data_IF_940646072241
#
_entry.id   IF_940646072241
#
_cell.length_a   1.000
_cell.length_b   1.000
_cell.length_c   1.000
_cell.angle_alpha   90.00
_cell.angle_beta   90.00
_cell.angle_gamma   90.00
#
_symmetry.space_group_name_H-M   'P 1'
#
loop_
_entity.id
_entity.type
_entity.pdbx_description
1 polymer ?
#
# COMPACT_ATOMS: atom_id res chain seq x y z
N UNK A 1 7.95 -2.22 -6.68
CA UNK A 1 6.97 -2.65 -7.25
C UNK A 1 6.87 -1.82 -8.76
N UNK A 2 7.55 -0.46 -9.03
CA UNK A 2 7.89 -0.16 -10.14
C UNK A 2 8.73 -0.29 -11.16
N UNK A 3 8.81 -1.67 -11.49
CA UNK A 3 9.05 -2.38 -13.11
C UNK A 3 8.43 -2.75 -13.96
N UNK A 4 6.80 -2.25 -13.71
CA UNK A 4 5.68 -2.26 -14.68
C UNK A 4 5.98 -0.96 -15.47
N UNK A 5 6.98 -0.28 -15.56
CA UNK A 5 6.81 1.19 -16.42
C UNK A 5 8.42 1.53 -16.72
N UNK A 6 8.24 1.87 -18.27
CA UNK A 6 9.45 2.25 -18.90
C UNK A 6 9.62 3.96 -18.43
N UNK A 7 10.33 4.90 -18.13
CA UNK A 7 10.95 6.15 -17.72
C UNK A 7 11.73 6.42 -18.67
N UNK A 8 11.06 7.36 -19.96
CA UNK A 8 12.33 8.23 -20.67
C UNK A 8 11.84 9.49 -20.70
N UNK A 9 12.90 9.80 -20.64
CA UNK A 9 13.28 11.81 -20.71
C UNK A 9 13.21 12.52 -22.02
N UNK A 10 12.39 13.04 -22.10
CA UNK A 10 12.43 13.96 -23.58
C UNK A 10 13.11 14.80 -23.10
N UNK A 11 13.72 15.61 -23.68
CA UNK A 11 14.56 16.80 -23.96
C UNK A 11 14.84 17.58 -24.95
N UNK A 12 14.35 18.62 -24.99
CA UNK A 12 13.72 19.48 -25.82
C UNK A 12 14.86 20.74 -26.49
N UNK A 13 15.06 21.15 -27.54
CA UNK A 13 16.50 21.97 -28.36
C UNK A 13 16.22 23.41 -27.30
N UNK A 14 14.99 23.86 -26.50
CA UNK A 14 14.59 25.10 -25.82
C UNK A 14 14.91 24.34 -24.48
N UNK A 15 15.64 23.44 -23.85
CA UNK A 15 16.14 22.80 -22.69
C UNK A 15 14.49 22.25 -22.01
N UNK A 16 13.26 22.37 -22.39
CA UNK A 16 12.16 21.75 -21.51
C UNK A 16 12.25 20.15 -21.32
N UNK A 17 11.79 19.52 -20.25
CA UNK A 17 12.01 18.14 -19.72
C UNK A 17 10.65 17.51 -19.73
N UNK A 18 10.27 16.51 -20.52
CA UNK A 18 9.15 15.94 -20.32
C UNK A 18 9.72 14.44 -19.84
N UNK A 19 8.66 13.46 -18.66
CA UNK A 19 8.51 12.20 -18.31
C UNK A 19 7.32 11.54 -19.39
N UNK A 20 7.88 10.71 -20.12
CA UNK A 20 7.31 9.83 -20.95
C UNK A 20 7.25 8.60 -19.73
N UNK A 21 6.03 8.48 -19.77
CA UNK A 21 5.56 6.76 -19.17
C UNK A 21 4.95 5.99 -20.36
N UNK A 22 6.09 5.13 -20.99
CA UNK A 22 6.05 4.12 -21.31
C UNK A 22 5.64 2.45 -21.14
N UNK A 23 4.09 2.25 -21.26
CA UNK A 23 3.42 1.41 -20.76
C UNK A 23 3.77 0.01 -20.70
N UNK A 24 4.32 -1.23 -19.59
CA UNK A 24 3.86 -2.75 -19.80
C UNK A 24 2.20 -3.40 -19.65
N UNK A 25 1.17 -2.12 -20.41
CA UNK A 25 -0.18 -2.30 -19.97
C UNK A 25 -1.14 -1.84 -19.01
N UNK A 26 -2.42 -1.76 -19.13
CA UNK A 26 -3.61 -1.25 -18.51
C UNK A 26 -3.43 -0.07 -17.27
N UNK A 27 -4.48 0.57 -17.27
CA UNK A 27 -4.57 1.94 -16.87
C UNK A 27 -4.25 3.07 -15.73
N UNK A 28 -4.48 4.39 -15.54
CA UNK A 28 -4.15 5.40 -14.84
C UNK A 28 -5.02 6.49 -14.28
N UNK A 29 -4.71 7.55 -13.86
CA UNK A 29 -3.94 8.31 -13.60
C UNK A 29 -4.36 9.33 -12.26
N UNK A 30 -3.60 10.56 -11.60
CA UNK A 30 -3.16 11.79 -12.24
C UNK A 30 -1.69 12.39 -11.14
N UNK A 31 -1.09 12.63 -12.12
CA UNK A 31 -0.18 14.06 -11.87
C UNK A 31 -0.51 14.93 -12.55
N UNK A 32 -0.04 16.49 -12.00
CA UNK A 32 -0.77 17.75 -12.29
C UNK A 32 -0.94 17.98 -13.62
N UNK A 33 -0.26 17.71 -14.31
CA UNK A 33 -0.26 18.02 -16.10
C UNK A 33 -0.02 16.79 -16.96
N UNK A 34 -1.28 16.16 -17.24
CA UNK A 34 -0.83 15.31 -18.60
C UNK A 34 -0.71 16.31 -19.62
N UNK A 35 0.33 15.95 -20.79
CA UNK A 35 0.10 16.98 -22.14
C UNK A 35 -0.07 15.86 -22.91
N UNK A 36 -0.68 14.81 -23.37
CA UNK A 36 -1.01 13.38 -24.19
C UNK A 36 -0.91 12.03 -23.40
N UNK A 37 -1.83 11.49 -23.91
CA UNK A 37 -1.76 10.07 -23.56
C UNK A 37 -2.12 9.14 -24.69
N UNK A 38 -1.99 7.96 -24.46
CA UNK A 38 -2.50 6.77 -25.57
C UNK A 38 -3.15 6.03 -25.07
N UNK A 39 -4.33 5.07 -25.25
CA UNK A 39 -4.86 3.72 -24.40
C UNK A 39 -5.65 2.80 -25.89
N UNK A 40 -4.80 1.89 -26.33
CA UNK A 40 -5.25 1.08 -27.07
C UNK A 40 -5.54 1.32 -28.39
N UNK A 41 -5.09 0.67 -29.53
CA UNK A 41 -5.31 0.55 -31.12
C UNK A 41 -5.32 1.81 -31.71
N UNK A 42 -4.70 2.64 -31.39
CA UNK A 42 -5.25 3.82 -32.36
C UNK A 42 -3.78 3.25 -33.49
N UNK A 43 -4.76 3.49 -34.52
CA UNK A 43 -3.53 2.64 -35.64
C UNK A 43 -2.88 4.23 -36.67
N UNK A 44 -3.11 5.34 -36.00
CA UNK A 44 -2.29 6.92 -36.35
C UNK A 44 -1.00 6.80 -35.08
N UNK A 45 -0.79 5.89 -34.32
CA UNK A 45 0.02 6.27 -33.32
C UNK A 45 1.29 4.92 -33.69
N UNK A 46 2.33 5.96 -34.34
CA UNK A 46 3.28 5.48 -35.00
C UNK A 46 4.54 4.50 -33.83
N UNK A 47 4.24 4.65 -32.18
CA UNK A 47 5.12 4.19 -31.55
C UNK A 47 4.43 2.72 -30.62
N UNK A 48 2.79 2.57 -31.29
CA UNK A 48 2.88 0.88 -30.99
C UNK A 48 2.69 0.86 -29.61
N UNK A 49 2.36 1.66 -28.97
CA UNK A 49 2.34 1.02 -27.23
C UNK A 49 1.61 1.74 -26.23
N UNK A 50 0.86 2.12 -25.22
CA UNK A 50 0.25 2.82 -24.83
C UNK A 50 1.45 3.71 -23.92
N UNK A 51 0.85 4.88 -23.36
CA UNK A 51 1.68 5.83 -22.99
C UNK A 51 1.27 7.26 -22.06
N UNK A 52 1.66 7.62 -21.16
CA UNK A 52 1.25 9.30 -20.67
C UNK A 52 2.24 10.27 -21.01
N UNK A 53 2.32 11.15 -21.69
CA UNK A 53 2.81 12.43 -21.64
C UNK A 53 3.10 13.28 -20.59
N UNK A 54 3.84 13.49 -19.52
CA UNK A 54 3.23 14.54 -18.32
C UNK A 54 4.65 15.30 -18.00
N UNK A 55 4.27 16.09 -17.24
CA UNK A 55 5.41 17.34 -16.38
C UNK A 55 6.59 16.20 -15.59
N UNK A 56 7.82 16.28 -16.32
CA UNK A 56 9.25 15.83 -15.11
C UNK A 56 8.79 16.49 -14.37
N UNK A 57 8.73 16.23 -13.03
CA UNK A 57 8.99 16.84 -11.46
C UNK A 57 10.14 17.00 -11.24
N UNK A 58 10.42 18.00 -10.54
CA UNK A 58 12.19 17.73 -10.21
C UNK A 58 12.25 17.23 -9.16
N UNK A 59 13.71 17.01 -8.49
CA UNK A 59 14.18 16.12 -7.26
C UNK A 59 14.23 14.60 -7.48
N UNK A 60 14.58 14.21 -6.31
CA UNK A 60 15.27 12.40 -6.68
C UNK A 60 14.36 11.65 -5.80
N UNK A 61 14.37 10.29 -5.97
CA UNK A 61 13.60 9.20 -5.36
C UNK A 61 13.93 9.53 -3.54
N UNK A 62 13.04 9.65 -2.34
CA UNK A 62 13.18 9.58 -1.13
C UNK A 62 14.04 8.08 -0.80
N UNK A 63 15.58 8.59 -0.40
CA UNK A 63 16.01 7.34 0.15
C UNK A 63 15.88 7.79 1.57
N UNK A 64 14.73 6.90 1.91
CA UNK A 64 14.05 6.90 3.64
C UNK A 64 15.12 6.16 4.54
N UNK A 65 15.46 5.13 4.43
CA UNK A 65 16.51 4.09 5.42
C UNK A 65 17.70 5.29 5.40
N UNK A 66 18.49 5.93 4.29
CA UNK A 66 19.49 6.91 4.80
C UNK A 66 19.11 7.91 5.19
N UNK A 67 17.73 8.36 5.47
CA UNK A 67 17.63 9.52 5.79
C UNK A 67 18.15 9.94 7.20
N UNK A 68 18.60 11.48 7.39
CA UNK A 68 19.34 11.73 9.04
C UNK A 68 17.80 12.36 9.92
N UNK A 69 18.01 12.60 10.65
CA UNK A 69 16.62 12.47 11.73
C UNK A 69 15.92 13.81 11.45
N UNK A 70 16.59 14.30 11.45
CA UNK A 70 16.11 16.08 10.89
C UNK A 70 15.40 16.29 9.59
N UNK A 71 16.41 15.78 8.48
CA UNK A 71 15.28 15.03 6.98
C UNK A 71 13.83 14.15 7.32
N UNK A 72 14.10 12.67 8.05
CA UNK A 72 12.61 12.24 8.53
C UNK A 72 11.58 13.22 9.14
N UNK A 73 12.39 14.35 10.15
CA UNK A 73 10.96 15.23 10.40
C UNK A 73 10.86 16.05 9.33
N UNK A 74 11.29 16.90 8.62
CA UNK A 74 10.84 17.48 7.61
C UNK A 74 10.49 16.61 6.71
N UNK A 75 10.45 15.49 6.22
CA UNK A 75 9.25 14.62 5.72
C UNK A 75 8.07 14.37 5.99
N UNK A 76 8.23 13.89 7.17
CA UNK A 76 7.20 13.61 8.19
C UNK A 76 5.86 14.71 8.35
N UNK A 77 6.08 15.86 8.55
CA UNK A 77 5.76 17.39 8.68
C UNK A 77 5.02 17.34 7.11
N UNK A 78 5.55 17.41 6.28
CA UNK A 78 5.24 17.31 4.58
C UNK A 78 4.08 16.39 4.20
N UNK A 79 4.20 15.52 4.47
CA UNK A 79 3.66 14.34 4.43
C UNK A 79 2.06 14.44 5.01
N UNK A 80 2.58 14.84 6.62
CA UNK A 80 1.50 15.27 7.19
C UNK A 80 0.37 16.31 6.59
N UNK A 81 1.05 17.27 6.38
CA UNK A 81 0.26 18.47 5.12
C UNK A 81 -0.18 17.64 3.96
N UNK A 82 0.06 17.10 3.12
CA UNK A 82 -0.29 16.09 2.38
C UNK A 82 -1.79 15.08 2.66
N UNK A 83 -1.29 14.62 3.78
CA UNK A 83 -2.30 13.73 4.02
C UNK A 83 -3.61 14.81 4.87
N UNK A 84 -3.48 15.83 5.17
CA UNK A 84 -4.68 17.22 5.42
C UNK A 84 -5.40 17.76 4.42
N UNK A 85 -3.99 17.50 3.12
CA UNK A 85 -5.02 18.34 1.57
C UNK A 85 -5.75 16.77 1.21
N UNK A 86 -5.85 15.82 1.29
CA UNK A 86 -6.32 14.40 0.88
C UNK A 86 -7.37 14.15 1.40
N UNK A 87 -7.05 14.79 2.64
CA UNK A 87 -8.49 14.59 3.98
C UNK A 87 -9.45 15.79 3.34
N UNK A 88 -9.37 16.33 2.87
CA UNK A 88 -10.60 17.18 3.11
C UNK A 88 -11.16 16.89 1.17
N UNK A 89 -11.15 16.06 0.14
CA UNK A 89 -11.13 15.68 -1.02
C UNK A 89 -11.79 13.71 -0.66
N UNK A 90 -13.11 14.02 0.31
CA UNK A 90 -13.61 12.53 0.15
C UNK A 90 -14.44 11.76 -1.28
N UNK A 91 -15.11 10.37 -0.98
CA UNK A 91 -15.51 10.23 -1.71
C UNK A 91 -16.66 9.33 -1.47
N UNK A 92 -17.99 9.20 -2.60
CA UNK A 92 -18.61 8.68 -1.32
C UNK A 92 -18.62 6.88 -1.79
N UNK A 93 -17.66 6.68 -2.68
CA UNK A 93 -17.91 4.76 -2.99
C UNK A 93 -16.15 4.36 -2.87
N UNK A 94 -16.34 3.70 -2.30
CA UNK A 94 -15.01 2.24 -2.36
C UNK A 94 -15.17 2.40 -3.72
N UNK A 95 -13.59 2.25 -4.28
CA UNK A 95 -13.01 1.73 -5.30
C UNK A 95 -12.27 1.77 -6.16
N UNK A 96 -11.39 1.14 -6.66
CA UNK A 96 -10.03 1.65 -7.69
C UNK A 96 -10.46 2.25 -9.04
N UNK A 97 -9.35 2.58 -9.70
CA UNK A 97 -9.50 3.38 -11.10
C UNK A 97 -9.06 1.87 -11.70
N UNK A 98 -8.46 0.85 -11.56
CA UNK A 98 -8.13 -0.67 -12.18
C UNK A 98 -10.00 -1.15 -12.14
N UNK A 99 -9.85 -1.84 -13.81
CA UNK A 99 -10.90 -2.20 -14.21
C UNK A 99 -10.34 -3.73 -14.58
N UNK A 100 -11.39 -4.30 -13.63
CA UNK A 100 -11.44 -5.43 -13.50
C UNK A 100 -11.72 -6.49 -14.47
N UNK A 101 -10.92 -6.70 -15.41
CA UNK A 101 -11.28 -7.39 -16.56
C UNK A 101 -10.78 -8.80 -16.34
N UNK A 102 -12.12 -9.72 -17.06
CA UNK A 102 -12.14 -11.08 -16.54
C UNK A 102 -11.37 -11.91 -17.17
N UNK A 103 -10.54 -11.53 -17.31
CA UNK A 103 -9.39 -12.98 -18.36
C UNK A 103 -9.29 -14.04 -17.36
N UNK A 104 -9.51 -15.22 -17.41
CA UNK A 104 -9.26 -16.32 -16.25
C UNK A 104 -7.92 -16.99 -16.50
N UNK A 105 -7.53 -16.63 -17.64
CA UNK A 105 -5.99 -16.97 -18.19
C UNK A 105 -4.84 -16.30 -17.74
N UNK A 106 -4.35 -16.54 -16.35
CA UNK A 106 -2.92 -15.72 -16.31
C UNK A 106 -1.98 -17.25 -17.28
N UNK A 107 -1.09 -16.96 -17.55
CA UNK A 107 -0.58 -18.65 -18.13
C UNK A 107 0.89 -18.88 -17.23
N UNK A 108 0.86 -17.89 -16.55
CA UNK A 108 2.12 -18.06 -15.24
C UNK A 108 0.96 -19.02 -13.97
N UNK A 109 0.52 -19.67 -13.94
CA UNK A 109 -0.05 -21.01 -13.25
C UNK A 109 1.29 -21.68 -12.56
N UNK A 110 2.05 -21.31 -11.96
CA UNK A 110 3.16 -21.74 -11.18
C UNK A 110 2.33 -22.77 -10.62
N UNK A 111 2.93 -23.98 -10.71
CA UNK A 111 2.48 -25.11 -9.42
C UNK A 111 2.77 -25.16 -8.21
N UNK A 112 2.35 -24.22 -7.25
CA UNK A 112 2.63 -23.60 -6.22
C UNK A 112 2.25 -24.52 -5.34
N UNK A 113 2.89 -25.47 -4.24
CA UNK A 113 2.35 -26.36 -3.50
C UNK A 113 1.33 -26.17 -2.79
N UNK A 114 0.24 -27.64 -2.53
CA UNK A 114 -0.73 -27.94 -2.00
C UNK A 114 -0.97 -27.35 -0.50
N UNK A 115 0.29 -27.53 0.35
CA UNK A 115 0.07 -26.78 1.64
C UNK A 115 -0.20 -25.20 1.37
N UNK A 116 0.50 -24.31 0.33
CA UNK A 116 -0.13 -22.91 0.50
C UNK A 116 -1.12 -22.88 0.24
N UNK A 117 -1.93 -23.35 -0.57
CA UNK A 117 -3.93 -22.54 -0.99
C UNK A 117 -4.20 -23.52 0.10
N UNK A 118 -4.04 -24.39 1.15
CA UNK A 118 -4.69 -24.83 2.56
C UNK A 118 -4.27 -23.40 3.41
N UNK A 119 -2.91 -22.99 3.85
CA UNK A 119 -2.52 -21.93 4.23
C UNK A 119 -3.21 -20.58 4.09
N UNK A 120 -3.71 -20.45 3.09
CA UNK A 120 -4.05 -18.86 2.48
C UNK A 120 -5.62 -19.41 2.95
N UNK A 121 -6.18 -20.42 2.65
CA UNK A 121 -7.36 -20.29 2.65
C UNK A 121 -7.77 -20.38 4.63
N UNK A 122 -6.95 -21.02 5.68
CA UNK A 122 -7.45 -20.73 7.03
C UNK A 122 -7.11 -19.58 7.54
N UNK A 123 -5.92 -18.69 6.60
CA UNK A 123 -5.63 -17.56 6.82
C UNK A 123 -6.86 -16.60 6.11
N UNK A 124 -7.69 -16.93 5.20
CA UNK A 124 -8.69 -15.95 4.64
C UNK A 124 -9.68 -16.00 6.03
N UNK A 125 -9.86 -16.92 5.96
CA UNK A 125 -11.30 -17.51 6.69
C UNK A 125 -10.74 -17.07 8.23
N UNK A 126 -9.66 -16.78 8.97
CA UNK A 126 -9.55 -16.60 9.98
C UNK A 126 -9.74 -14.89 10.11
N UNK A 127 -9.59 -14.25 9.17
CA UNK A 127 -9.70 -12.79 8.80
C UNK A 127 -11.09 -12.53 8.69
N UNK A 128 -11.81 -13.22 8.51
CA UNK A 128 -13.49 -12.79 8.45
C UNK A 128 -13.59 -12.73 9.72
N UNK A 129 -13.42 -13.23 10.64
CA UNK A 129 -13.67 -13.45 11.72
C UNK A 129 -13.10 -12.13 12.73
N UNK A 130 -12.48 -11.26 11.96
CA UNK A 130 -11.69 -9.82 12.20
C UNK A 130 -12.14 -8.87 11.57
N UNK A 131 -12.81 -9.01 10.87
CA UNK A 131 -13.46 -7.99 9.46
C UNK A 131 -14.45 -6.63 10.28
N UNK A 132 -14.74 -7.23 11.27
CA UNK A 132 -15.69 -6.66 12.04
C UNK A 132 -15.06 -5.96 13.16
N UNK A 133 -14.10 -6.68 13.96
CA UNK A 133 -13.14 -5.87 15.10
C UNK A 133 -11.95 -5.20 14.19
N UNK A 134 -11.79 -4.78 12.97
CA UNK A 134 -10.99 -4.29 12.35
C UNK A 134 -11.37 -2.91 12.00
N UNK A 135 -12.86 -2.17 12.42
CA UNK A 135 -13.79 -1.18 12.49
C UNK A 135 -14.37 -1.03 13.65
N UNK A 136 -14.05 -1.55 14.79
CA UNK A 136 -14.67 -1.09 15.96
C UNK A 136 -14.24 0.04 16.70
N UNK A 137 -12.87 0.37 16.36
CA UNK A 137 -12.28 1.18 16.82
C UNK A 137 -12.25 2.92 16.73
N UNK A 138 -13.06 2.89 15.50
CA UNK A 138 -13.45 4.15 14.75
C UNK A 138 -14.46 3.90 13.81
N UNK A 139 -15.80 4.77 14.19
CA UNK A 139 -17.21 4.76 13.73
C UNK A 139 -17.12 5.23 12.25
N UNK A 140 -17.37 4.12 11.39
CA UNK A 140 -17.85 3.93 10.15
C UNK A 140 -18.12 5.08 9.08
N UNK A 141 -17.33 5.48 8.95
CA UNK A 141 -17.57 6.95 7.60
C UNK A 141 -18.52 6.27 6.19
N UNK A 142 -19.60 6.96 6.07
CA UNK A 142 -20.18 7.02 4.73
C UNK A 142 -18.98 8.05 3.48
N UNK A 143 -18.08 7.80 3.86
CA UNK A 143 -17.40 8.58 2.63
C UNK A 143 -15.67 7.85 3.21
N UNK A 144 -15.16 7.93 1.86
CA UNK A 144 -13.49 7.05 1.69
C UNK A 144 -12.76 8.25 0.99
N UNK A 145 -11.43 7.58 1.41
CA UNK A 145 -10.46 8.77 0.86
C UNK A 145 -9.14 7.89 -0.02
N UNK A 146 -8.80 8.77 -0.96
CA UNK A 146 -7.76 8.42 -1.68
C UNK A 146 -6.08 7.92 -1.24
N UNK A 147 -6.12 6.77 -0.92
CA UNK A 147 -4.80 5.93 -0.70
C UNK A 147 -3.41 5.48 -1.74
N UNK A 148 -2.33 6.02 -1.49
CA UNK A 148 -1.03 5.97 -2.15
C UNK A 148 -0.83 4.38 -1.95
N UNK A 149 -0.63 3.18 -2.56
CA UNK A 149 -0.53 1.79 -2.63
C UNK A 149 0.94 1.44 -2.26
N UNK A 150 1.75 2.22 -2.86
CA UNK A 150 3.39 1.77 -2.50
C UNK A 150 4.06 2.64 -1.97
N UNK A 151 3.92 2.70 -0.47
CA UNK A 151 4.23 3.38 0.60
C UNK A 151 5.52 3.25 0.85
N UNK A 152 6.16 2.63 0.27
CA UNK A 152 8.00 3.04 0.46
C UNK A 152 8.75 3.68 0.93
N UNK A 153 8.20 5.03 0.07
CA UNK A 153 9.42 6.14 0.35
C UNK A 153 9.22 6.79 -1.09
N UNK A 154 10.49 5.35 -1.99
CA UNK A 154 10.55 6.17 -3.08
C UNK A 154 9.97 7.06 -4.06
N UNK A 155 9.08 6.33 -3.85
CA UNK A 155 7.59 7.15 -5.05
C UNK A 155 7.53 9.01 -4.48
N UNK A 156 8.58 8.84 -3.46
CA UNK A 156 7.88 10.05 -3.00
C UNK A 156 9.49 11.22 -3.57
N UNK A 157 9.25 12.08 -4.18
CA UNK A 157 10.62 13.24 -4.99
C UNK A 157 10.64 13.79 -3.96
N UNK A 158 12.02 14.39 -3.86
CA UNK A 158 13.14 15.48 -3.10
C UNK A 158 13.92 16.39 -3.65
N UNK A 159 13.96 18.02 -3.44
CA UNK A 159 15.02 18.21 -3.61
C UNK A 159 16.63 18.25 -2.62
N UNK A 160 17.43 19.08 -2.70
CA UNK A 160 18.54 18.70 -1.78
C UNK A 160 18.06 19.54 -0.40
N UNK A 161 17.20 19.98 -0.53
CA UNK A 161 16.77 20.67 1.03
C UNK A 161 15.70 19.88 1.85
N UNK A 162 15.40 18.77 1.04
CA UNK A 162 14.44 17.80 2.11
C UNK A 162 12.81 18.31 1.57
N UNK A 163 12.65 19.04 0.99
CA UNK A 163 11.10 19.64 0.23
C UNK A 163 11.07 18.68 -0.82
N UNK A 164 9.54 17.98 -0.48
CA UNK A 164 8.92 17.21 -1.13
C UNK A 164 8.18 18.18 -2.56
N UNK A 165 9.33 17.35 -3.47
CA UNK A 165 8.62 18.12 -5.01
C UNK A 165 7.68 17.42 -5.46
N UNK A 166 7.46 15.80 -5.28
CA UNK A 166 6.27 15.58 -6.32
C UNK A 166 6.09 14.16 -5.04
N UNK A 167 4.82 13.45 -5.42
CA UNK A 167 4.45 12.29 -5.12
C UNK A 167 4.22 11.35 -6.62
N UNK A 168 4.40 10.30 -6.68
CA UNK A 168 4.69 9.96 -7.80
C UNK A 168 4.00 8.18 -8.35
N UNK A 169 3.92 7.52 -9.39
CA UNK A 169 3.28 6.20 -9.13
C UNK A 169 2.02 5.64 -8.62
N UNK A 170 1.13 6.48 -8.52
CA UNK A 170 -0.17 6.50 -8.54
C UNK A 170 -1.35 5.49 -9.34
N UNK A 171 -0.39 4.61 -9.90
CA UNK A 171 -1.16 3.34 -10.49
C UNK A 171 -2.21 2.88 -10.38
N UNK A 172 -2.16 1.89 -8.89
CA UNK A 172 -2.74 1.49 -8.36
C UNK A 172 -3.66 2.31 -7.49
N UNK A 173 -3.87 3.12 -7.56
CA UNK A 173 -4.17 4.36 -6.33
C UNK A 173 -6.12 3.53 -6.05
N UNK A 174 -6.73 3.91 -5.03
CA UNK A 174 -8.15 3.35 -4.77
C UNK A 174 -8.49 4.67 -3.68
N UNK A 175 -9.47 4.61 -3.80
CA UNK A 175 -10.20 4.95 -2.52
C UNK A 175 -10.51 4.06 -1.15
N UNK A 176 -10.17 4.38 -0.15
CA UNK A 176 -9.96 2.97 0.87
C UNK A 176 -10.74 3.86 2.35
N UNK A 177 -11.06 3.48 3.25
CA UNK A 177 -11.16 3.51 5.09
C UNK A 177 -10.56 4.97 5.26
N UNK A 178 -11.37 5.70 6.02
CA UNK A 178 -10.42 6.44 6.51
C UNK A 178 -9.12 5.80 7.62
N UNK A 179 -9.30 4.96 8.09
CA UNK A 179 -8.80 3.95 9.07
C UNK A 179 -7.46 3.52 8.45
N UNK A 180 -7.26 3.51 6.69
CA UNK A 180 -6.48 2.55 6.11
C UNK A 180 -5.98 3.71 5.22
N UNK A 181 -6.40 4.90 4.94
CA UNK A 181 -6.46 6.28 4.12
C UNK A 181 -4.70 7.21 4.97
N UNK A 182 -5.02 7.29 5.96
CA UNK A 182 -4.41 7.83 7.21
C UNK A 182 -3.66 7.06 8.50
N UNK A 183 -3.32 5.90 7.78
CA UNK A 183 -2.23 5.01 9.15
C UNK A 183 -1.05 5.48 8.33
N UNK A 184 0.16 4.97 9.36
CA UNK A 184 1.42 5.30 9.11
C UNK A 184 1.81 4.36 7.76
N UNK A 185 2.72 4.96 7.01
CA UNK A 185 3.05 4.59 5.51
C UNK A 185 4.20 3.47 6.11
N UNK A 186 4.61 2.31 5.38
CA UNK A 186 5.08 1.48 5.05
C UNK A 186 6.96 1.76 5.60
N UNK A 187 7.66 2.57 4.99
CA UNK A 187 8.52 3.70 5.39
C UNK A 187 8.66 3.62 6.75
N UNK A 188 8.05 4.24 7.44
CA UNK A 188 8.11 4.40 9.09
C UNK A 188 8.08 3.40 9.47
N UNK A 189 7.28 2.19 9.62
CA UNK A 189 7.34 0.83 10.10
C UNK A 189 8.86 0.28 10.71
N UNK A 190 8.85 -0.56 11.94
CA UNK A 190 9.96 -1.76 11.99
C UNK A 190 9.67 -2.76 11.17
N UNK A 191 10.41 -2.11 10.04
CA UNK A 191 10.14 -3.63 8.78
C UNK A 191 10.30 -4.90 9.53
N UNK A 192 11.77 -5.14 9.46
CA UNK A 192 12.37 -6.33 10.21
C UNK A 192 11.33 -6.91 11.02
N UNK A 193 11.06 -6.51 12.25
CA UNK A 193 10.16 -7.38 13.79
C UNK A 193 8.61 -6.89 12.79
N UNK A 194 8.03 -5.86 12.01
CA UNK A 194 7.05 -6.53 11.06
C UNK A 194 6.48 -7.86 10.13
N UNK A 195 7.88 -8.28 10.02
CA UNK A 195 7.80 -9.63 9.11
C UNK A 195 7.86 -10.61 9.93
N UNK A 196 8.76 -10.34 11.14
CA UNK A 196 8.12 -11.41 12.51
C UNK A 196 7.38 -11.72 13.55
N UNK A 197 6.30 -10.90 13.00
CA UNK A 197 5.21 -10.58 13.44
C UNK A 197 4.78 -9.96 14.57
N UNK A 198 5.73 -8.89 14.96
CA UNK A 198 5.61 -8.47 15.81
C UNK A 198 4.63 -7.07 16.05
N UNK A 199 3.94 -6.69 16.78
CA UNK A 199 3.01 -5.86 16.97
C UNK A 199 3.72 -4.11 17.55
N UNK A 200 4.48 -4.06 17.12
CA UNK A 200 5.54 -3.04 17.90
C UNK A 200 5.20 -1.78 17.31
N UNK A 201 5.61 -0.55 17.38
CA UNK A 201 5.22 0.89 17.28
C UNK A 201 6.34 1.47 16.85
N UNK A 202 7.08 1.85 15.92
CA UNK A 202 8.34 2.89 15.74
C UNK A 202 8.78 4.00 16.39
N UNK A 203 9.18 4.89 16.60
CA UNK A 203 9.66 6.18 17.29
C UNK A 203 9.01 7.02 16.08
N UNK A 204 8.95 6.89 14.65
CA UNK A 204 8.78 7.79 13.44
C UNK A 204 7.54 7.43 13.48
N UNK A 205 6.45 6.65 13.52
CA UNK A 205 4.83 6.03 13.58
C UNK A 205 4.17 6.77 14.87
N UNK A 206 4.90 6.86 15.76
CA UNK A 206 4.86 8.02 17.02
C UNK A 206 4.47 9.57 17.03
N UNK A 207 5.81 9.68 16.23
CA UNK A 207 6.38 11.07 15.69
C UNK A 207 4.91 11.74 14.52
N UNK A 208 4.82 11.19 14.01
CA UNK A 208 3.44 11.37 12.79
C UNK A 208 2.58 11.10 13.53
N UNK A 209 2.38 10.65 14.23
CA UNK A 209 0.82 10.61 15.30
C UNK A 209 0.90 11.96 16.19
N UNK A 210 2.35 12.44 16.61
CA UNK A 210 1.95 13.66 17.34
C UNK A 210 2.10 14.49 16.33
N UNK A 211 2.33 14.76 15.55
CA UNK A 211 2.50 16.06 13.94
C UNK A 211 1.19 16.04 13.59
N UNK A 212 0.65 15.19 13.79
CA UNK A 212 -1.18 15.16 13.35
C UNK A 212 -1.62 16.05 15.02
N UNK A 213 -1.62 15.66 16.36
CA UNK A 213 -1.68 16.28 17.28
C UNK A 213 -1.23 17.80 17.40
N UNK A 214 0.38 18.08 16.76
CA UNK A 214 0.38 19.44 16.62
C UNK A 214 -0.57 20.40 15.95
N UNK A 215 -1.07 19.81 14.70
CA UNK A 215 -2.34 20.48 13.67
C UNK A 215 -3.57 20.53 14.24
N UNK A 216 -3.78 20.23 15.31
CA UNK A 216 -5.17 20.04 16.03
C UNK A 216 -6.17 18.70 15.90
N UNK A 217 -5.49 17.28 15.11
CA UNK A 217 -5.82 16.48 14.32
C UNK A 217 -5.63 15.17 15.04
N UNK A 218 -6.38 15.47 16.43
CA UNK A 218 -5.96 14.23 17.29
C UNK A 218 -6.63 12.81 16.33
N UNK A 219 -7.90 13.16 15.54
CA UNK A 219 -8.85 12.14 14.78
C UNK A 219 -7.98 11.85 13.76
N UNK A 220 -7.27 11.97 13.55
CA UNK A 220 -6.11 11.19 12.32
C UNK A 220 -4.53 10.90 13.19
N UNK A 221 -4.51 11.52 14.37
CA UNK A 221 -3.22 10.75 15.02
C UNK A 221 -4.02 9.32 15.45
N UNK A 222 -5.05 9.11 15.92
CA UNK A 222 -5.44 7.69 16.39
C UNK A 222 -5.55 6.59 15.30
N UNK A 223 -5.70 7.02 14.28
CA UNK A 223 -5.46 6.51 12.76
C UNK A 223 -4.15 5.80 12.56
N UNK A 224 -3.05 6.57 13.06
CA UNK A 224 -1.56 5.92 12.97
C UNK A 224 -1.59 5.22 13.95
N UNK A 225 -2.11 5.95 15.26
CA UNK A 225 -1.92 4.68 16.41
C UNK A 225 -2.32 3.55 16.25
N UNK A 226 -3.85 2.86 15.83
CA UNK A 226 -4.63 1.79 15.80
C UNK A 226 -4.46 1.47 14.65
N UNK A 227 -3.13 1.83 13.66
CA UNK A 227 -3.48 1.37 12.18
C UNK A 227 -2.51 0.19 11.90
N UNK A 228 -1.81 0.01 13.14
CA UNK A 228 -1.41 -1.52 12.87
C UNK A 228 -1.93 -2.73 12.98
N UNK A 229 -3.26 -2.77 13.48
CA UNK A 229 -4.56 -3.90 13.06
C UNK A 229 -4.79 -3.69 11.16
N UNK A 230 -4.90 -2.60 10.63
CA UNK A 230 -5.25 -1.99 9.03
C UNK A 230 -4.49 -2.52 8.27
N UNK A 231 -2.86 -2.29 8.88
CA UNK A 231 -1.24 -2.59 7.95
C UNK A 231 -1.51 -4.04 8.21
N UNK A 232 -1.49 -4.84 9.04
CA UNK A 232 -1.35 -6.54 9.34
C UNK A 232 -2.21 -6.56 8.15
N UNK A 233 -3.72 -6.87 8.75
CA UNK A 233 -5.15 -7.04 7.65
C UNK A 233 -5.07 -6.77 6.05
N UNK A 234 -4.23 -5.67 5.67
CA UNK A 234 -3.92 -5.30 4.35
C UNK A 234 -2.62 -6.18 3.56
N UNK A 235 -1.58 -5.80 4.66
CA UNK A 235 -0.70 -6.15 3.97
C UNK A 235 -0.67 -7.98 3.41
N UNK A 236 -1.73 -8.39 4.83
CA UNK A 236 -1.87 -10.01 4.58
C UNK A 236 -2.51 -10.02 3.43
N UNK A 237 -2.92 -9.37 2.61
CA UNK A 237 -3.40 -9.58 0.91
C UNK A 237 -1.94 -9.32 -0.17
N UNK A 238 -0.54 -9.06 0.38
CA UNK A 238 -0.04 -8.81 -0.65
C UNK A 238 0.90 -9.69 -1.67
N UNK A 239 0.75 -9.77 -2.77
CA UNK A 239 0.89 -10.38 -3.94
C UNK A 239 2.47 -10.81 -4.04
N UNK A 240 2.53 -12.12 -4.65
CA UNK A 240 3.08 -12.61 -5.37
C UNK A 240 4.89 -13.14 -4.23
N UNK A 241 4.93 -12.46 -3.31
CA UNK A 241 6.24 -12.17 -2.16
C UNK A 241 6.20 -13.08 -0.69
N UNK A 242 4.84 -12.56 0.03
CA UNK A 242 4.72 -12.78 1.27
C UNK A 242 4.71 -14.11 1.18
N UNK A 243 4.21 -15.18 0.37
CA UNK A 243 4.07 -16.84 0.75
C UNK A 243 4.18 -17.83 0.57
N UNK A 244 6.25 -17.81 -0.45
CA UNK A 244 7.45 -18.29 -0.76
C UNK A 244 7.90 -18.78 -0.05
N UNK A 245 7.60 -18.39 1.52
CA UNK A 245 8.00 -19.32 2.15
C UNK A 245 7.16 -19.03 3.56
N UNK A 246 7.07 -20.53 4.27
CA UNK A 246 5.87 -20.54 5.14
C UNK A 246 6.55 -19.85 6.36
N UNK A 247 7.41 -19.79 6.78
CA UNK A 247 8.08 -19.24 8.30
C UNK A 247 7.53 -17.17 8.11
N UNK A 248 7.75 -16.76 6.78
CA UNK A 248 7.06 -15.83 7.08
C UNK A 248 6.16 -15.59 6.94
N UNK A 249 5.23 -16.31 5.88
CA UNK A 249 3.54 -16.05 5.78
C UNK A 249 3.53 -17.20 7.26
N UNK A 250 3.61 -17.30 8.20
CA UNK A 250 3.68 -17.85 9.42
C UNK A 250 3.87 -16.94 10.65
N UNK A 251 4.57 -16.31 10.57
CA UNK A 251 5.02 -14.86 10.88
C UNK A 251 3.99 -13.56 11.29
N UNK A 252 3.53 -13.53 9.97
CA UNK A 252 2.67 -12.32 9.13
C UNK A 252 1.42 -12.83 9.80
N UNK A 253 0.91 -13.91 9.61
CA UNK A 253 -0.64 -14.33 10.23
C UNK A 253 -0.59 -14.45 11.57
N UNK A 254 0.08 -14.55 12.21
CA UNK A 254 0.15 -15.12 14.02
C UNK A 254 0.20 -13.29 14.15
N UNK A 255 1.27 -12.70 13.94
CA UNK A 255 1.50 -11.48 14.04
C UNK A 255 0.18 -10.70 13.54
N UNK A 256 -0.38 -10.93 13.13
CA UNK A 256 -2.32 -10.35 12.75
C UNK A 256 -3.11 -10.73 13.57
N UNK A 257 -2.80 -12.24 13.95
CA UNK A 257 -3.78 -12.97 15.49
C UNK A 257 -3.24 -12.27 16.66
N UNK A 258 -1.92 -11.95 16.84
CA UNK A 258 -1.75 -11.35 18.02
C UNK A 258 -2.22 -9.62 18.00
N UNK A 259 -2.34 -9.19 17.32
CA UNK A 259 -2.64 -7.95 17.11
C UNK A 259 -3.75 -7.76 17.51
N UNK A 260 -4.89 -8.31 16.93
CA UNK A 260 -6.23 -8.68 17.41
C UNK A 260 -6.47 -9.38 19.01
N UNK A 261 -5.58 -9.84 19.38
CA UNK A 261 -5.61 -10.13 21.18
C UNK A 261 -6.07 -11.97 21.11
N UNK A 262 -6.12 -12.66 19.89
CA UNK A 262 -6.08 -13.76 19.74
C UNK A 262 -4.73 -14.87 20.78
N UNK A 263 -5.44 -16.07 21.20
CA UNK A 263 -4.20 -16.89 21.62
C UNK A 263 -3.35 -17.15 20.81
N UNK A 264 -2.03 -16.42 20.89
CA UNK A 264 -0.92 -16.95 20.69
C UNK A 264 0.16 -17.71 20.60
N UNK A 265 -0.51 -18.28 20.16
CA UNK A 265 -0.08 -20.60 20.04
C UNK A 265 1.26 -20.44 17.93
N UNK A 266 1.77 -21.78 18.43
CA UNK A 266 2.61 -21.48 17.58
C UNK A 266 2.26 -22.24 16.31
N UNK A 267 2.48 -21.97 15.14
CA UNK A 267 1.65 -21.37 13.64
C UNK A 267 1.16 -23.55 13.30
N UNK A 268 2.45 -24.13 13.35
CA UNK A 268 1.59 -25.84 13.25
C UNK A 268 1.16 -26.20 14.64
N UNK A 269 1.06 -25.40 15.41
CA UNK A 269 -0.35 -25.87 16.78
C UNK A 269 -1.51 -25.59 15.94
N UNK A 270 -1.18 -24.27 15.82
CA UNK A 270 -2.90 -23.38 15.11
C UNK A 270 -3.11 -23.80 13.48
N UNK A 271 -2.43 -24.21 12.95
CA UNK A 271 -2.89 -24.99 11.63
C UNK A 271 -3.45 -25.99 11.65
N UNK A 272 -2.86 -26.92 12.72
CA UNK A 272 -3.53 -28.33 13.05
C UNK A 272 -4.85 -28.27 13.53
N UNK A 273 -4.97 -26.97 15.11
CA UNK A 273 -6.54 -27.28 15.65
C UNK A 273 -7.61 -26.82 14.86
N UNK A 274 -7.08 -26.07 13.41
CA UNK A 274 -8.23 -25.47 12.70
C UNK A 274 -8.47 -26.58 11.51
N UNK A 275 -7.36 -27.50 11.21
CA UNK A 275 -7.48 -28.71 10.25
C UNK A 275 -8.18 -29.62 10.54
N UNK A 276 -8.50 -29.76 12.34
CA UNK A 276 -8.77 -30.64 12.83
C UNK A 276 -10.44 -30.37 12.83
N UNK A 277 -10.86 -29.36 13.14
CA UNK A 277 -12.25 -28.41 13.57
C UNK A 277 -13.16 -28.31 11.68
N UNK A 278 -11.64 -28.17 10.74
CA UNK A 278 -12.33 -28.17 9.65
C UNK A 278 -13.08 -29.79 9.00
N UNK A 279 -12.49 -31.19 9.14
CA UNK A 279 -12.75 -32.27 9.03
C UNK A 279 -13.90 -32.69 10.28
N UNK A 280 -14.18 -32.30 11.55
CA UNK A 280 -15.32 -32.17 11.84
C UNK A 280 -16.36 -31.64 11.82
N UNK A 281 -16.39 -30.87 11.19
CA UNK A 281 -17.72 -29.69 11.22
C UNK A 281 -17.59 -30.00 9.20
N UNK A 282 -17.73 -31.69 8.97
CA UNK A 282 -18.19 -32.29 7.71
C UNK A 282 -18.96 -33.51 8.20
N UNK A 283 -18.57 -34.30 9.11
CA UNK A 283 -19.35 -35.60 10.05
C UNK A 283 -20.69 -35.12 10.80
N UNK A 284 -21.00 -33.41 10.60
CA UNK A 284 -22.02 -33.31 11.34
C UNK A 284 -23.10 -32.22 10.20
#
# INVERSE_FOLDING_TARGET
MGNQNCHAEIIFDDGVKWLARLRLAWTISPPALVFDWSCGLDPTIAIGVDYILQAKLDGKPLDWPSARPEQREKIMQQLADVCLELEKHPFDFIGSLVTVDRNPASPNGHNSPYDIKVNTYLAHRSRLHVMEALFESHKPTDQFFLIHPDDKGDHILVNDAFDITGIIDWEWTRTASKAEAFSSPCMMWPVGKFYDGSKDFSPAERRFADIFRQRGRADLARYVEDGRKVQRFFFGLGTEGAYDDENTFAALFMGLRRTFGFEDVEWAVWKKRELERARDARHS
#
